data_IF_263625601784
#
_entry.id   IF_263625601784
#
_cell.length_a   1.000
_cell.length_b   1.000
_cell.length_c   1.000
_cell.angle_alpha   90.00
_cell.angle_beta   90.00
_cell.angle_gamma   90.00
#
_symmetry.space_group_name_H-M   'P 1'
#
loop_
_entity.id
_entity.type
_entity.pdbx_description
1 polymer ?
#
# COMPACT_ATOMS: atom_id res chain seq x y z
N UNK A 1 -24.78 -5.34 32.94
CA UNK A 1 -25.07 -3.95 32.73
C UNK A 1 -23.38 -3.84 31.84
N UNK A 2 -23.11 -4.33 30.74
CA UNK A 2 -21.70 -4.07 29.74
C UNK A 2 -21.11 -3.09 29.78
N UNK A 3 -19.96 -2.76 30.23
CA UNK A 3 -19.36 -1.51 29.78
C UNK A 3 -18.57 -1.87 28.52
N UNK A 4 -19.71 -1.18 27.45
CA UNK A 4 -18.62 -1.02 26.01
C UNK A 4 -17.46 0.05 26.75
N UNK A 5 -16.67 -1.21 26.44
CA UNK A 5 -15.14 0.06 26.15
C UNK A 5 -15.46 0.75 24.92
N UNK A 6 -15.73 1.86 24.83
CA UNK A 6 -15.53 2.67 23.74
C UNK A 6 -13.69 2.66 23.57
N UNK A 7 -13.00 1.42 22.72
CA UNK A 7 -11.85 1.24 22.00
C UNK A 7 -11.21 2.27 21.15
N UNK A 8 -10.90 3.38 21.77
CA UNK A 8 -10.64 4.65 21.06
C UNK A 8 -8.88 4.57 21.32
N UNK A 9 -8.30 4.45 19.51
CA UNK A 9 -7.01 3.86 19.75
C UNK A 9 -6.12 5.51 18.92
N UNK A 10 -5.28 6.07 19.66
CA UNK A 10 -4.73 7.10 19.19
C UNK A 10 -3.36 6.72 18.91
N UNK A 11 -2.97 6.89 17.17
CA UNK A 11 -1.40 7.13 17.32
C UNK A 11 -1.13 7.84 16.42
N UNK A 12 -0.09 8.03 16.65
CA UNK A 12 0.81 9.80 16.77
C UNK A 12 1.65 9.56 15.09
N UNK A 13 1.27 10.24 14.61
CA UNK A 13 2.46 10.40 12.45
C UNK A 13 3.21 11.62 12.96
N UNK A 14 3.53 11.53 12.15
CA UNK A 14 5.06 12.60 12.14
C UNK A 14 4.00 13.66 10.80
N UNK A 15 3.39 13.17 10.08
CA UNK A 15 2.92 14.41 9.20
C UNK A 15 1.56 14.83 9.75
N UNK A 16 0.54 14.02 10.47
CA UNK A 16 -1.01 14.30 10.66
C UNK A 16 -1.02 14.63 11.87
N UNK A 17 0.20 14.13 13.09
CA UNK A 17 -0.16 14.25 14.43
C UNK A 17 -0.83 13.01 14.85
N UNK A 18 -1.95 13.77 15.26
CA UNK A 18 -3.05 12.22 15.90
C UNK A 18 -3.53 11.89 15.11
N UNK A 19 -3.09 10.76 14.65
CA UNK A 19 -4.75 9.60 13.97
C UNK A 19 -5.87 8.98 14.87
N UNK A 20 -6.83 8.91 15.01
CA UNK A 20 -7.67 9.12 15.70
C UNK A 20 -8.62 7.06 14.91
N UNK A 21 -8.69 6.19 15.77
CA UNK A 21 -9.07 4.90 15.27
C UNK A 21 -10.68 4.96 16.06
N UNK A 22 -11.58 5.14 16.02
CA UNK A 22 -13.05 4.81 16.44
C UNK A 22 -13.74 3.42 15.90
N UNK A 23 -13.66 3.00 15.11
CA UNK A 23 -14.32 1.95 14.14
C UNK A 23 -13.77 0.59 14.84
N UNK A 24 -14.53 -0.16 16.08
CA UNK A 24 -14.14 -1.65 16.26
C UNK A 24 -13.67 -2.72 15.01
N UNK A 25 -14.25 -2.34 13.41
CA UNK A 25 -14.14 -2.98 12.14
C UNK A 25 -12.28 -2.38 11.91
N UNK A 26 -12.14 -1.19 11.68
CA UNK A 26 -10.99 -0.84 11.75
C UNK A 26 -9.56 -1.00 12.80
N UNK A 27 -10.11 -1.25 14.49
CA UNK A 27 -9.04 -1.99 15.01
C UNK A 27 -9.04 -3.71 14.67
N UNK A 28 -10.15 -4.22 14.55
CA UNK A 28 -9.44 -5.29 14.31
C UNK A 28 -8.56 -5.44 12.78
N UNK A 29 -9.49 -4.98 11.50
CA UNK A 29 -8.41 -4.84 10.74
C UNK A 29 -6.85 -4.63 11.21
N UNK A 30 -6.42 -3.39 12.09
CA UNK A 30 -4.99 -3.21 11.84
C UNK A 30 -4.40 -4.02 13.27
N UNK A 31 -5.12 -4.43 13.71
CA UNK A 31 -3.95 -5.76 15.00
C UNK A 31 -3.65 -7.08 13.77
N UNK A 32 -5.20 -7.20 12.97
CA UNK A 32 -4.68 -8.17 11.79
C UNK A 32 -3.47 -8.46 11.44
N UNK A 33 -3.35 -10.05 11.07
CA UNK A 33 -1.41 -10.41 10.80
C UNK A 33 -0.99 -9.64 9.14
N UNK A 34 -2.16 -9.53 8.41
CA UNK A 34 -2.00 -9.23 7.07
C UNK A 34 -1.54 -8.09 7.36
N UNK A 35 -2.34 -7.22 8.00
CA UNK A 35 -2.07 -5.34 7.82
C UNK A 35 -1.01 -5.00 8.68
N UNK A 36 -0.82 -6.08 9.93
CA UNK A 36 0.60 -5.89 10.19
C UNK A 36 1.87 -6.10 9.72
N UNK A 37 1.76 -7.33 8.52
CA UNK A 37 3.02 -7.32 7.57
C UNK A 37 3.47 -6.07 7.07
N UNK A 38 2.38 -5.10 6.69
CA UNK A 38 2.93 -3.40 5.71
C UNK A 38 3.54 -2.67 6.67
N UNK A 39 4.02 -2.82 8.28
CA UNK A 39 5.10 -2.65 8.84
C UNK A 39 6.10 -3.02 8.45
N UNK A 40 6.88 -4.00 7.75
CA UNK A 40 7.64 -4.46 7.40
C UNK A 40 8.14 -4.09 5.84
N UNK A 41 7.43 -3.43 5.07
CA UNK A 41 7.42 -3.26 4.21
C UNK A 41 7.68 -2.18 4.01
N UNK A 42 8.84 -1.40 3.17
CA UNK A 42 9.32 -0.01 3.16
C UNK A 42 8.67 0.43 1.47
N UNK A 43 7.79 1.74 2.01
CA UNK A 43 6.89 2.14 1.02
C UNK A 43 7.68 2.42 -0.71
N UNK A 44 9.13 3.09 -0.32
CA UNK A 44 9.92 3.66 -0.81
C UNK A 44 11.01 2.43 -1.65
N UNK A 45 10.52 0.90 -1.04
CA UNK A 45 11.88 -0.43 -1.57
C UNK A 45 12.96 0.22 -1.11
N UNK A 46 14.23 0.27 -2.52
CA UNK A 46 15.58 0.87 -2.21
C UNK A 46 15.46 2.18 -2.18
N UNK A 47 14.97 3.22 -2.10
CA UNK A 47 15.35 4.33 -2.16
C UNK A 47 16.08 4.74 -0.86
N UNK A 48 16.22 4.24 0.00
CA UNK A 48 16.95 4.82 1.29
C UNK A 48 18.19 4.55 0.97
N UNK A 49 19.06 3.74 0.09
CA UNK A 49 20.19 4.38 0.02
C UNK A 49 20.36 4.98 -0.85
N UNK A 50 19.41 6.30 -1.19
CA UNK A 50 19.76 7.42 -2.09
C UNK A 50 19.63 8.69 -0.83
N UNK A 51 18.40 7.92 -0.52
CA UNK A 51 17.56 9.21 0.85
C UNK A 51 17.85 8.21 1.79
N UNK A 52 18.64 8.67 2.75
CA UNK A 52 18.24 7.38 4.22
C UNK A 52 17.66 7.38 5.38
N UNK A 53 16.69 8.83 5.24
CA UNK A 53 15.45 9.17 5.58
C UNK A 53 14.23 8.19 5.24
N UNK A 54 14.64 7.73 3.81
CA UNK A 54 13.32 7.26 3.21
C UNK A 54 13.01 5.69 3.68
N UNK A 55 12.33 5.24 4.90
CA UNK A 55 12.55 4.01 5.60
C UNK A 55 10.84 3.81 6.01
N UNK A 56 10.00 5.12 5.72
CA UNK A 56 8.84 4.57 6.31
C UNK A 56 8.12 3.85 5.87
N UNK A 57 7.37 3.12 6.46
CA UNK A 57 6.50 1.74 5.89
C UNK A 57 5.10 1.50 5.39
N UNK A 58 4.72 0.71 4.20
CA UNK A 58 3.47 0.76 3.75
C UNK A 58 2.26 0.78 4.64
N UNK A 59 2.53 0.47 5.81
CA UNK A 59 1.43 0.55 7.34
C UNK A 59 1.45 2.27 7.50
N UNK A 60 2.47 2.81 7.86
CA UNK A 60 2.24 4.28 7.79
C UNK A 60 1.44 5.04 7.08
N UNK A 61 1.67 4.56 5.65
CA UNK A 61 1.47 5.14 4.52
C UNK A 61 -0.13 4.90 4.44
N UNK A 62 -0.70 3.96 4.97
CA UNK A 62 -2.03 3.44 4.69
C UNK A 62 -2.80 3.82 6.09
N UNK A 63 -2.47 4.24 6.82
CA UNK A 63 -3.34 4.87 8.18
C UNK A 63 -2.96 6.31 7.69
N UNK A 64 -2.14 6.78 7.09
CA UNK A 64 -1.99 8.67 6.78
C UNK A 64 -3.47 8.61 5.32
N UNK A 65 -3.20 7.51 4.72
CA UNK A 65 -4.61 7.42 3.80
C UNK A 65 -5.74 7.34 4.32
N UNK A 66 -5.41 7.16 5.08
CA UNK A 66 -6.95 6.22 5.40
C UNK A 66 -7.26 7.68 6.76
N UNK A 67 -6.47 8.46 7.16
CA UNK A 67 -6.93 9.66 7.58
C UNK A 67 -7.25 10.95 6.99
N UNK A 68 -6.73 10.73 6.00
CA UNK A 68 -7.02 11.91 4.47
C UNK A 68 -8.32 11.46 4.22
N UNK A 69 -8.73 10.59 3.93
CA UNK A 69 -10.14 9.50 3.83
C UNK A 69 -11.43 10.15 4.70
N UNK A 70 -10.17 10.10 5.52
CA UNK A 70 -11.90 10.37 7.14
C UNK A 70 -11.81 11.71 6.99
N UNK A 71 -10.78 12.64 6.89
CA UNK A 71 -11.22 14.12 6.84
C UNK A 71 -12.02 14.56 5.57
N UNK A 72 -11.42 13.90 4.10
CA UNK A 72 -12.73 14.17 3.09
C UNK A 72 -13.70 13.68 3.07
N UNK A 73 -14.31 13.03 3.78
CA UNK A 73 -15.49 12.50 3.71
C UNK A 73 -15.72 13.32 4.72
N UNK A 74 -15.47 13.45 5.97
CA UNK A 74 -16.50 14.75 6.84
C UNK A 74 -16.63 15.71 6.12
N UNK A 75 -15.61 16.49 5.32
CA UNK A 75 -15.76 17.88 4.38
C UNK A 75 -16.90 17.43 3.14
N UNK A 76 -17.31 16.53 2.83
CA UNK A 76 -17.85 16.10 1.93
C UNK A 76 -19.65 16.02 2.41
N UNK A 77 -19.68 14.99 3.80
CA UNK A 77 -21.19 15.33 4.04
C UNK A 77 -21.21 16.63 5.22
N UNK A 78 -20.39 17.38 5.42
CA UNK A 78 -20.84 18.75 5.52
C UNK A 78 -20.91 20.05 4.28
N UNK A 79 -20.85 19.42 3.44
CA UNK A 79 -21.06 19.61 2.03
C UNK A 79 -22.62 19.63 1.55
N UNK A 80 -23.01 18.29 2.42
CA UNK A 80 -24.42 17.94 2.32
C UNK A 80 -24.27 16.49 1.19
N UNK A 81 -24.02 16.15 1.19
CA UNK A 81 -23.50 14.61 0.52
C UNK A 81 -23.92 13.50 1.59
N UNK A 82 -24.88 12.76 1.64
CA UNK A 82 -25.22 12.14 2.33
C UNK A 82 -24.78 10.54 2.28
N UNK A 83 -23.89 10.51 3.29
CA UNK A 83 -23.07 9.37 3.69
C UNK A 83 -23.66 8.14 4.61
N UNK A 84 -24.22 7.23 4.33
CA UNK A 84 -24.19 6.63 5.70
C UNK A 84 -23.24 5.70 6.33
N UNK A 85 -23.35 5.54 7.62
CA UNK A 85 -21.97 4.44 8.58
C UNK A 85 -21.63 3.71 7.24
N UNK A 86 -22.12 2.87 6.74
CA UNK A 86 -21.63 1.68 6.24
C UNK A 86 -21.08 2.35 5.03
N UNK A 87 -21.14 2.93 4.12
CA UNK A 87 -20.66 4.19 3.30
C UNK A 87 -19.16 4.36 3.80
N UNK A 88 -19.09 4.86 4.91
CA UNK A 88 -17.80 5.68 5.25
C UNK A 88 -16.95 4.66 6.16
N UNK A 89 -17.55 3.72 6.65
CA UNK A 89 -16.84 2.60 7.19
C UNK A 89 -16.19 1.88 5.56
N UNK A 90 -16.81 1.54 5.04
CA UNK A 90 -16.24 0.90 3.75
C UNK A 90 -15.33 1.62 2.99
N UNK A 91 -15.42 2.84 2.70
CA UNK A 91 -14.35 3.77 2.61
C UNK A 91 -12.89 4.00 3.05
N UNK A 92 -13.00 4.05 4.53
CA UNK A 92 -11.82 3.77 5.87
C UNK A 92 -11.66 2.22 5.32
N UNK A 93 -12.32 0.96 5.06
CA UNK A 93 -11.73 -0.11 5.05
C UNK A 93 -10.90 -0.11 3.77
N UNK A 94 -11.55 0.22 2.16
CA UNK A 94 -11.27 0.48 0.90
C UNK A 94 -9.51 0.65 1.12
N UNK A 95 -9.42 2.34 1.83
CA UNK A 95 -8.41 2.86 1.34
C UNK A 95 -7.07 2.44 2.45
N UNK A 96 -7.79 1.69 3.87
CA UNK A 96 -6.89 1.19 4.70
C UNK A 96 -6.05 -0.09 4.14
N UNK A 97 -6.65 -1.08 2.89
CA UNK A 97 -6.54 -2.08 2.43
C UNK A 97 -6.21 -2.27 1.16
N UNK A 98 -5.99 -1.19 0.65
CA UNK A 98 -5.60 -1.22 -0.96
C UNK A 98 -4.43 -1.63 -0.90
N UNK A 99 -3.24 -1.08 0.16
CA UNK A 99 -1.57 -2.10 -0.72
C UNK A 99 -1.25 -2.73 -0.32
N UNK A 100 -2.66 -4.18 0.73
CA UNK A 100 -2.18 -5.20 0.83
C UNK A 100 -1.08 -6.16 0.24
N UNK A 101 -1.39 -6.02 -0.87
CA UNK A 101 -0.68 -6.31 -2.64
C UNK A 101 0.53 -6.51 -2.86
N UNK A 102 1.34 -5.79 -2.16
CA UNK A 102 2.72 -5.35 -2.10
C UNK A 102 3.58 -6.29 -2.00
N UNK A 103 4.36 -6.62 -2.52
CA UNK A 103 5.50 -7.33 -2.86
C UNK A 103 6.50 -6.81 -1.36
N UNK A 104 7.31 -7.84 -1.05
CA UNK A 104 8.79 -6.74 -0.28
C UNK A 104 9.63 -6.28 -1.33
N UNK A 105 10.12 -5.55 -0.76
CA UNK A 105 10.62 -3.97 -1.11
C UNK A 105 9.54 -3.22 -2.09
N UNK A 106 8.21 -3.56 -1.92
CA UNK A 106 7.34 -2.81 -3.02
C UNK A 106 7.65 -3.27 -4.33
N UNK A 107 7.69 -1.75 -5.18
CA UNK A 107 7.93 -2.72 -6.77
C UNK A 107 9.23 -3.16 -7.49
N UNK A 108 10.14 -3.44 -6.03
CA UNK A 108 10.85 -3.73 -6.88
C UNK A 108 11.23 -5.44 -7.32
N UNK A 109 10.15 -6.12 -6.66
CA UNK A 109 9.85 -7.34 -6.57
C UNK A 109 8.52 -8.04 -7.20
N UNK A 110 7.56 -6.88 -7.74
CA UNK A 110 6.32 -7.25 -8.60
C UNK A 110 6.79 -7.44 -9.85
N UNK A 111 5.85 -8.83 -10.03
CA UNK A 111 6.26 -9.73 -11.21
C UNK A 111 7.45 -10.88 -11.16
N UNK A 112 8.18 -10.24 -9.93
CA UNK A 112 9.15 -11.72 -9.70
C UNK A 112 8.86 -12.71 -8.86
N UNK A 113 7.58 -12.61 -8.09
CA UNK A 113 7.37 -13.58 -7.11
C UNK A 113 6.64 -14.41 -7.91
N UNK A 114 5.52 -13.50 -8.76
CA UNK A 114 4.57 -14.04 -8.90
C UNK A 114 4.03 -13.66 -10.77
N UNK A 115 3.65 -14.33 -11.56
CA UNK A 115 3.90 -13.37 -12.90
C UNK A 115 2.12 -13.22 -13.24
N UNK A 116 3.24 -12.11 -14.26
CA UNK A 116 1.39 -11.25 -14.54
C UNK A 116 0.60 -10.72 -13.78
N UNK A 117 0.60 -10.29 -12.18
CA UNK A 117 -0.14 -9.94 -11.08
C UNK A 117 -0.13 -9.01 -10.82
N UNK A 118 -0.73 -7.73 -11.01
CA UNK A 118 -0.75 -6.18 -10.48
C UNK A 118 -1.04 -6.36 -8.88
N UNK A 119 -0.19 -6.15 -8.54
CA UNK A 119 -0.71 -5.65 -6.63
C UNK A 119 -1.78 -5.27 -6.34
N UNK A 120 -2.89 -4.74 -7.02
CA UNK A 120 -4.20 -4.39 -6.82
C UNK A 120 -5.19 -5.74 -6.77
N UNK A 121 -5.06 -6.64 -7.40
CA UNK A 121 -5.27 -7.82 -7.90
C UNK A 121 -5.48 -8.63 -6.59
N UNK A 122 -3.77 -8.66 -5.98
CA UNK A 122 -3.46 -9.49 -5.34
C UNK A 122 -3.87 -8.59 -3.88
N UNK A 123 -3.63 -7.56 -3.65
CA UNK A 123 -4.82 -6.75 -2.82
C UNK A 123 -6.63 -7.11 -2.74
N UNK A 124 -7.07 -7.32 -3.71
CA UNK A 124 -8.05 -7.75 -4.22
C UNK A 124 -8.71 -8.96 -3.49
N UNK A 125 -7.74 -9.96 -4.04
CA UNK A 125 -7.78 -11.45 -3.14
C UNK A 125 -7.40 -11.75 -1.78
N UNK A 126 -6.74 -10.61 -0.84
CA UNK A 126 -6.44 -11.04 0.18
C UNK A 126 -7.53 -10.50 1.27
N UNK A 127 -7.97 -9.06 0.61
CA UNK A 127 -9.47 -8.47 0.70
C UNK A 127 -10.73 -9.57 0.56
N UNK A 128 -10.71 -10.25 0.11
CA UNK A 128 -11.73 -11.45 -0.03
C UNK A 128 -11.73 -12.54 0.73
N UNK A 129 -10.29 -13.21 1.30
CA UNK A 129 -9.95 -13.60 1.84
C UNK A 129 -10.11 -13.13 3.60
N UNK A 130 -9.84 -12.12 3.54
CA UNK A 130 -9.77 -11.29 5.08
C UNK A 130 -11.60 -11.14 5.13
N UNK A 131 -12.56 -11.30 4.06
CA UNK A 131 -13.46 -10.92 4.36
C UNK A 131 -14.42 -11.87 4.50
N UNK A 132 -14.23 -13.02 4.00
CA UNK A 132 -14.36 -14.82 4.19
C UNK A 132 -14.41 -14.39 5.99
N UNK A 133 -12.94 -14.20 5.92
CA UNK A 133 -12.77 -14.75 7.46
C UNK A 133 -13.54 -13.86 8.53
N UNK A 134 -14.14 -12.77 8.06
CA UNK A 134 -14.96 -11.97 9.00
C UNK A 134 -16.25 -11.57 8.56
N UNK A 135 -17.28 -12.59 8.08
CA UNK A 135 -18.76 -12.87 7.91
C UNK A 135 -18.97 -11.83 7.08
N UNK A 136 -17.73 -11.57 5.84
CA UNK A 136 -18.61 -10.31 4.98
C UNK A 136 -18.28 -9.07 5.32
N UNK A 137 -17.98 -8.64 6.21
CA UNK A 137 -17.54 -7.25 6.93
C UNK A 137 -17.25 -6.54 6.08
N UNK A 138 -16.60 -6.52 5.19
CA UNK A 138 -15.63 -5.75 3.94
C UNK A 138 -16.36 -5.87 2.96
N UNK A 139 -17.31 -5.98 2.51
CA UNK A 139 -18.45 -6.14 0.72
C UNK A 139 -18.32 -4.49 0.20
N UNK A 140 -19.17 -4.28 1.41
CA UNK A 140 -18.91 -2.74 0.93
C UNK A 140 -17.17 -1.79 0.88
N UNK A 141 -16.26 -2.26 1.16
CA UNK A 141 -14.79 -1.72 0.91
C UNK A 141 -14.76 -2.70 -0.13
N UNK A 142 -14.91 -3.88 -0.56
CA UNK A 142 -14.12 -4.42 -1.67
C UNK A 142 -14.77 -3.70 -3.19
N UNK A 143 -16.73 -3.56 -2.67
CA UNK A 143 -17.85 -2.91 -3.94
C UNK A 143 -17.07 -1.24 -4.07
N UNK A 144 -16.27 -0.55 -3.33
CA UNK A 144 -15.82 0.71 -3.27
C UNK A 144 -14.43 0.71 -3.79
N UNK A 145 -13.65 -0.47 -3.36
CA UNK A 145 -12.12 -0.61 -4.44
C UNK A 145 -12.40 -1.15 -5.26
N UNK A 146 -13.29 -1.90 -5.83
CA UNK A 146 -13.58 -2.36 -7.42
C UNK A 146 -14.28 -1.85 -8.29
N UNK A 147 -15.04 -0.57 -7.75
CA UNK A 147 -15.84 0.60 -8.32
C UNK A 147 -17.07 -0.18 -8.53
N UNK A 148 -17.77 -1.17 -7.62
CA UNK A 148 -18.77 -1.50 -7.83
C UNK A 148 -20.23 -1.13 -7.14
N UNK A 149 -19.62 0.36 -6.29
CA UNK A 149 -20.18 0.69 -5.61
C UNK A 149 -20.97 1.81 -5.93
N UNK A 150 -22.66 2.21 -5.05
CA UNK A 150 -23.41 3.10 -6.13
C UNK A 150 -23.08 4.50 -6.20
N UNK A 151 -21.92 4.41 -5.19
CA UNK A 151 -21.83 5.92 -4.95
C UNK A 151 -20.16 6.12 -5.82
N UNK A 152 -20.07 6.26 -7.05
CA UNK A 152 -19.04 6.12 -7.69
C UNK A 152 -17.50 6.51 -7.07
N UNK A 153 -17.86 8.10 -6.74
CA UNK A 153 -16.94 9.15 -5.98
C UNK A 153 -16.37 8.83 -4.82
N UNK A 154 -17.06 7.60 -4.30
CA UNK A 154 -15.96 6.71 -3.05
C UNK A 154 -14.79 5.84 -3.97
N UNK A 155 -14.87 5.52 -4.60
CA UNK A 155 -14.10 4.67 -5.18
C UNK A 155 -13.11 5.58 -5.97
N UNK A 156 -13.12 6.74 -6.61
CA UNK A 156 -12.31 7.83 -6.96
C UNK A 156 -11.53 8.72 -5.69
N UNK A 157 -11.94 8.59 -4.67
CA UNK A 157 -11.42 8.93 -3.17
C UNK A 157 -10.59 7.79 -2.94
N UNK A 158 -10.66 6.19 -3.45
CA UNK A 158 -8.99 5.51 -3.14
C UNK A 158 -8.64 5.25 -4.09
N UNK A 159 -8.82 6.00 -5.68
CA UNK A 159 -7.81 5.53 -6.52
C UNK A 159 -8.90 6.33 -7.68
N UNK A 160 -7.83 7.19 -8.17
CA UNK A 160 -8.15 8.16 -9.05
C UNK A 160 -7.20 8.86 -9.72
N UNK A 161 -6.78 10.18 -10.43
CA UNK A 161 -5.81 11.25 -10.47
C UNK A 161 -5.76 12.08 -9.07
N UNK A 162 -6.55 12.39 -8.57
CA UNK A 162 -6.38 12.92 -7.30
C UNK A 162 -7.04 12.36 -5.84
N UNK A 163 -6.65 11.27 -5.33
CA UNK A 163 -7.38 10.91 -4.51
C UNK A 163 -6.24 10.42 -3.15
N UNK A 164 -6.61 10.08 -2.13
CA UNK A 164 -6.35 9.59 -0.65
C UNK A 164 -4.74 9.21 -0.94
N UNK A 165 -4.92 7.98 -1.43
CA UNK A 165 -3.27 7.19 -1.77
C UNK A 165 -2.58 8.56 -1.95
N UNK A 166 -2.57 9.09 -3.40
CA UNK A 166 -1.62 9.96 -3.84
C UNK A 166 -1.33 11.27 -2.99
N UNK A 167 -2.46 11.55 -2.40
CA UNK A 167 -2.41 12.77 -1.29
C UNK A 167 -1.08 12.69 0.04
N UNK A 168 -1.24 11.18 -0.12
CA UNK A 168 -0.64 10.80 1.54
C UNK A 168 0.75 10.41 1.09
N UNK A 169 0.98 9.63 -0.19
CA UNK A 169 2.29 9.13 -0.11
C UNK A 169 3.07 10.32 -0.58
N UNK A 170 2.59 11.31 -1.59
CA UNK A 170 3.05 12.59 -1.98
C UNK A 170 3.82 13.27 -0.50
N UNK A 171 3.30 13.60 0.06
CA UNK A 171 3.46 14.69 1.37
C UNK A 171 4.13 13.22 2.12
N UNK A 172 4.35 12.32 2.11
CA UNK A 172 4.99 11.41 3.04
C UNK A 172 5.93 10.87 2.66
N UNK A 173 6.16 10.63 1.17
CA UNK A 173 7.55 10.48 0.74
C UNK A 173 8.92 11.62 0.91
N UNK A 174 8.02 13.08 0.22
CA UNK A 174 8.74 14.62 -0.06
C UNK A 174 9.18 14.75 2.03
N UNK A 175 8.44 14.33 3.14
CA UNK A 175 9.16 14.38 4.22
C UNK A 175 10.41 13.71 4.48
N UNK A 176 10.12 12.16 3.96
CA UNK A 176 10.83 11.00 4.58
C UNK A 176 11.81 10.92 3.63
N UNK A 177 12.34 11.58 2.24
CA UNK A 177 13.16 11.71 2.14
C UNK A 177 14.05 13.45 2.02
N UNK A 178 13.18 14.38 2.27
CA UNK A 178 13.84 15.47 2.54
C UNK A 178 13.55 16.70 1.43
N UNK A 179 12.81 16.01 0.37
CA UNK A 179 12.77 16.65 -1.10
C UNK A 179 11.61 17.63 -1.31
N UNK A 180 12.05 18.76 -0.80
CA UNK A 180 10.79 19.74 -0.55
C UNK A 180 9.93 20.04 -1.14
N UNK A 181 10.40 20.08 -2.94
CA UNK A 181 9.23 19.95 -3.77
C UNK A 181 8.17 19.25 -3.82
N UNK A 182 8.31 18.13 -3.61
CA UNK A 182 6.77 17.19 -2.92
C UNK A 182 6.17 17.64 -2.03
N UNK A 183 6.35 18.68 -1.56
CA UNK A 183 5.18 19.62 -0.36
C UNK A 183 3.70 20.30 -1.23
N UNK A 184 2.78 19.75 -0.86
CA UNK A 184 1.75 19.88 -1.06
C UNK A 184 0.72 20.37 -0.13
N UNK A 185 -0.22 21.45 -0.48
CA UNK A 185 -1.62 21.94 0.76
C UNK A 185 -2.68 20.77 0.99
N UNK A 186 -2.37 19.89 1.16
CA UNK A 186 -3.51 18.70 1.55
C UNK A 186 -4.50 19.09 1.67
N UNK A 187 -4.66 19.77 3.02
CA UNK A 187 -5.91 20.66 4.12
C UNK A 187 -7.01 21.51 3.09
N UNK A 188 -6.20 22.33 1.99
CA UNK A 188 -7.00 23.11 0.80
C UNK A 188 -7.26 22.21 0.03
N UNK A 189 -6.74 21.34 -0.83
CA UNK A 189 -7.22 20.46 -1.60
C UNK A 189 -8.31 19.97 -1.26
N UNK A 190 -8.44 19.21 -0.17
CA UNK A 190 -9.26 18.69 0.90
C UNK A 190 -10.41 19.58 0.72
N UNK A 191 -10.56 20.59 1.10
CA UNK A 191 -12.14 22.10 1.32
C UNK A 191 -12.38 22.06 0.16
N UNK A 192 -11.46 21.74 -1.12
CA UNK A 192 -11.79 22.05 -2.41
C UNK A 192 -12.37 20.91 -2.91
N UNK A 193 -12.30 20.05 -2.53
CA UNK A 193 -13.40 18.57 -2.69
C UNK A 193 -14.43 19.21 -3.01
N UNK A 194 -15.20 18.70 -4.16
CA UNK A 194 -16.91 18.43 -4.45
C UNK A 194 -17.20 16.72 -5.29
N UNK A 195 -18.92 17.29 -4.85
CA UNK A 195 -19.26 15.80 -6.05
C UNK A 195 -20.14 16.70 -6.96
N UNK A 196 -19.70 16.22 -8.44
CA UNK A 196 -20.56 16.25 -9.39
C UNK A 196 -21.15 15.70 -10.43
N UNK A 197 -22.60 15.29 -10.48
CA UNK A 197 -23.20 14.12 -11.07
C UNK A 197 -22.36 12.62 -10.78
N UNK A 198 -22.05 12.75 -9.11
CA UNK A 198 -21.72 11.39 -8.65
C UNK A 198 -20.15 10.98 -8.98
N UNK A 199 -19.33 12.43 -9.94
CA UNK A 199 -17.79 12.16 -9.93
C UNK A 199 -17.26 12.87 -9.12
N UNK A 200 -16.05 12.62 -8.76
CA UNK A 200 -15.11 13.70 -7.82
C UNK A 200 -15.11 14.41 -8.41
N UNK A 201 -14.90 16.25 -7.58
CA UNK A 201 -14.25 17.01 -8.77
C UNK A 201 -14.01 18.33 -7.62
N UNK A 202 -13.19 19.19 -8.02
CA UNK A 202 -12.08 20.09 -7.51
C UNK A 202 -13.11 21.22 -7.91
N UNK A 203 -13.42 22.19 -6.45
CA UNK A 203 -13.92 23.65 -6.71
C UNK A 203 -12.59 24.91 -7.62
N UNK A 204 -13.40 25.36 -8.95
CA UNK A 204 -12.93 26.43 -9.16
C UNK A 204 -11.73 26.88 -8.37
N UNK A 205 -11.66 27.40 -7.13
CA UNK A 205 -11.07 28.44 -6.38
C UNK A 205 -9.76 27.53 -5.87
N UNK A 206 -10.18 26.26 -6.17
CA UNK A 206 -8.60 24.93 -6.06
C UNK A 206 -7.80 25.42 -6.79
N UNK A 207 -7.98 25.35 -8.29
CA UNK A 207 -7.40 25.17 -9.20
C UNK A 207 -5.75 25.14 -8.97
N UNK A 208 -4.96 26.78 -8.60
CA UNK A 208 -3.84 26.32 -7.86
C UNK A 208 -2.79 25.49 -7.17
N UNK A 209 -3.96 25.07 -6.40
CA UNK A 209 -3.53 23.51 -5.55
C UNK A 209 -3.59 22.59 -6.33
N UNK A 210 -4.20 22.39 -7.40
CA UNK A 210 -3.93 21.16 -7.92
C UNK A 210 -3.02 21.42 -9.12
N UNK A 211 -2.58 22.30 -9.72
CA UNK A 211 -1.40 23.16 -10.17
C UNK A 211 -0.01 22.95 -9.67
N UNK A 212 -0.25 22.82 -8.09
CA UNK A 212 0.80 22.88 -7.60
C UNK A 212 1.19 21.22 -7.43
N UNK A 213 0.05 20.42 -6.84
CA UNK A 213 0.15 19.32 -6.60
C UNK A 213 0.77 18.21 -7.81
N UNK A 214 0.18 18.79 -9.18
CA UNK A 214 0.64 17.98 -10.58
C UNK A 214 1.91 18.35 -10.64
N UNK A 215 2.58 19.73 -10.35
CA UNK A 215 4.47 19.88 -10.43
C UNK A 215 5.12 19.20 -9.12
N UNK A 216 4.43 19.36 -7.65
CA UNK A 216 5.20 18.43 -7.08
C UNK A 216 5.26 17.09 -7.09
N UNK A 217 3.76 16.50 -8.25
CA UNK A 217 4.08 15.22 -8.36
C UNK A 217 5.21 14.69 -9.37
N UNK A 218 5.22 15.28 -10.40
CA UNK A 218 6.18 15.68 -11.96
C UNK A 218 7.58 15.69 -10.85
N UNK A 219 7.70 16.79 -10.25
CA UNK A 219 9.12 16.78 -9.49
C UNK A 219 9.83 15.61 -8.62
N UNK A 220 8.74 14.88 -8.11
CA UNK A 220 8.83 13.85 -7.13
C UNK A 220 8.98 12.14 -8.11
N UNK A 221 8.40 11.84 -9.34
CA UNK A 221 8.32 11.01 -10.12
C UNK A 221 10.31 11.06 -10.68
N UNK A 222 10.71 12.56 -10.62
CA UNK A 222 12.08 12.89 -11.63
C UNK A 222 13.38 12.99 -10.49
N UNK A 223 13.04 12.96 -9.26
CA UNK A 223 13.91 13.05 -8.24
C UNK A 223 14.08 11.67 -7.35
N UNK A 224 12.66 11.51 -6.95
CA UNK A 224 12.57 9.67 -6.17
C UNK A 224 12.42 9.10 -6.37
N UNK A 225 11.12 8.66 -7.65
CA UNK A 225 10.63 7.51 -7.98
C UNK A 225 11.80 6.67 -9.05
N UNK A 226 11.92 8.00 -10.22
CA UNK A 226 12.68 7.35 -11.26
C UNK A 226 14.25 7.73 -10.99
N UNK A 227 14.74 7.65 -9.80
CA UNK A 227 16.08 8.03 -9.53
C UNK A 227 16.85 6.78 -9.56
N UNK A 228 17.75 7.13 -10.99
CA UNK A 228 18.73 6.05 -11.86
C UNK A 228 19.48 5.15 -10.76
N UNK A 229 19.71 5.74 -9.26
CA UNK A 229 20.72 4.49 -8.91
C UNK A 229 19.27 3.79 -7.73
N UNK A 230 18.65 4.03 -7.50
CA UNK A 230 17.60 3.13 -6.86
C UNK A 230 16.64 2.30 -8.22
N UNK A 231 15.98 2.68 -9.24
CA UNK A 231 16.31 2.01 -9.91
C UNK A 231 17.09 0.82 -10.21
N UNK A 232 18.45 1.21 -10.83
CA UNK A 232 19.31 -0.06 -10.95
C UNK A 232 19.58 -1.03 -9.63
N UNK A 233 19.31 -0.39 -7.93
CA UNK A 233 19.42 -1.17 -6.92
C UNK A 233 17.93 -2.44 -7.40
N UNK A 234 16.76 -1.54 -7.51
CA UNK A 234 15.88 -2.61 -7.98
C UNK A 234 15.50 -3.32 -9.12
N UNK A 235 16.49 -3.60 -9.81
CA UNK A 235 16.49 -4.13 -10.72
C UNK A 235 17.85 -5.11 -10.66
N UNK A 236 18.64 -5.15 -10.19
CA UNK A 236 19.91 -5.88 -9.30
C UNK A 236 18.67 -6.86 -8.52
N UNK A 237 18.17 -5.99 -7.31
CA UNK A 237 17.19 -7.00 -6.40
C UNK A 237 16.73 -7.91 -6.94
N UNK A 238 15.86 -8.13 -8.46
CA UNK A 238 15.21 -8.78 -9.55
C UNK A 238 15.90 -9.42 -10.04
N UNK A 239 17.19 -9.22 -10.30
CA UNK A 239 18.36 -10.40 -11.02
C UNK A 239 18.85 -11.19 -10.19
N UNK A 240 18.84 -10.68 -8.98
CA UNK A 240 19.26 -11.80 -7.79
C UNK A 240 18.55 -12.88 -7.59
N UNK A 241 17.00 -12.57 -7.36
CA UNK A 241 15.94 -13.34 -7.51
C UNK A 241 15.87 -14.09 -8.63
N UNK A 242 16.02 -14.06 -9.13
CA UNK A 242 15.97 -14.62 -10.97
C UNK A 242 17.39 -16.13 -10.85
N UNK A 243 17.95 -15.25 -10.15
CA UNK A 243 19.79 -15.92 -10.07
C UNK A 243 19.54 -17.06 -9.00
N UNK A 244 18.50 -16.80 -8.30
CA UNK A 244 18.31 -17.61 -6.51
C UNK A 244 17.66 -18.94 -7.27
N UNK A 245 16.67 -18.82 -8.21
CA UNK A 245 15.38 -20.06 -8.80
C UNK A 245 16.21 -20.65 -10.02
N UNK A 246 17.22 -19.91 -10.80
CA UNK A 246 18.29 -20.88 -11.92
C UNK A 246 18.96 -21.71 -10.83
N UNK A 247 19.66 -21.13 -9.86
CA UNK A 247 20.39 -21.93 -8.78
C UNK A 247 19.42 -23.58 -8.28
N UNK A 248 18.23 -23.07 -8.05
CA UNK A 248 17.43 -24.14 -7.11
C UNK A 248 16.99 -24.80 -8.30
N UNK A 249 16.79 -24.60 -9.97
CA UNK A 249 15.94 -25.64 -10.85
C UNK A 249 17.57 -26.39 -10.93
N UNK A 250 18.70 -25.57 -10.93
CA UNK A 250 20.38 -26.83 -11.06
C UNK A 250 20.23 -27.54 -10.59
N UNK A 251 19.37 -27.40 -9.31
CA UNK A 251 19.82 -27.94 -7.66
C UNK A 251 21.40 -27.95 -7.45
N UNK A 252 21.60 -26.87 -7.43
CA UNK A 252 22.98 -25.76 -6.97
C UNK A 252 22.65 -25.93 -5.39
N UNK A 253 23.39 -26.16 -4.15
CA UNK A 253 23.16 -26.05 -3.16
C UNK A 253 22.85 -24.79 -2.24
N UNK A 254 22.10 -23.84 -2.73
CA UNK A 254 21.59 -22.76 -2.40
C UNK A 254 20.18 -22.79 -0.85
N UNK A 255 20.62 -21.73 -0.48
CA UNK A 255 20.69 -22.03 1.14
C UNK A 255 18.72 -20.71 0.90
N UNK A 256 17.92 -21.73 1.02
CA UNK A 256 16.09 -20.74 0.96
C UNK A 256 15.73 -21.79 2.26
N UNK A 257 14.79 -21.05 2.82
CA UNK A 257 13.68 -21.46 3.95
C UNK A 257 12.56 -20.88 4.16
N UNK A 258 11.39 -21.30 4.41
CA UNK A 258 10.26 -20.44 4.43
C UNK A 258 8.94 -20.08 3.90
N UNK A 259 8.72 -19.01 3.76
CA UNK A 259 7.58 -18.98 2.68
C UNK A 259 8.25 -18.94 1.31
N UNK A 260 9.50 -18.03 1.04
CA UNK A 260 10.03 -17.74 0.29
C UNK A 260 10.42 -18.74 -1.08
N UNK A 261 10.73 -20.35 -0.58
CA UNK A 261 11.03 -21.16 -1.41
C UNK A 261 9.79 -21.54 -1.92
N UNK A 262 8.13 -21.59 -1.42
CA UNK A 262 7.25 -21.76 -2.60
C UNK A 262 7.03 -20.82 -4.15
N UNK A 263 7.57 -19.79 -3.66
CA UNK A 263 7.92 -18.88 -4.72
C UNK A 263 9.24 -18.98 -6.13
N UNK A 264 10.09 -19.51 -5.07
CA UNK A 264 11.85 -20.03 -6.18
C UNK A 264 11.82 -21.10 -6.48
N UNK A 265 11.17 -22.34 -6.22
CA UNK A 265 11.11 -23.21 -6.65
C UNK A 265 10.11 -23.27 -8.31
N UNK A 266 9.04 -22.62 -8.11
CA UNK A 266 8.01 -23.02 -9.23
C UNK A 266 6.98 -21.81 -9.43
N UNK A 267 8.18 -20.77 -9.84
CA UNK A 267 6.82 -19.07 -9.38
C UNK A 267 5.44 -19.39 -10.27
N UNK A 268 4.62 -19.43 -9.26
CA UNK A 268 3.32 -19.59 -9.19
C UNK A 268 2.76 -18.11 -10.23
N UNK A 269 2.20 -18.92 -11.61
CA UNK A 269 0.91 -18.00 -11.96
C UNK A 269 -0.40 -17.11 -11.52
N UNK A 270 -0.30 -16.41 -12.06
CA UNK A 270 -1.44 -15.75 -11.82
C UNK A 270 -2.85 -16.48 -11.56
N UNK A 271 -3.33 -17.59 -12.03
CA UNK A 271 -4.48 -18.63 -12.57
C UNK A 271 -4.21 -19.55 -10.93
N UNK A 272 -2.54 -19.95 -10.66
CA UNK A 272 -2.09 -20.62 -9.08
C UNK A 272 -2.24 -19.55 -8.57
N UNK A 273 -2.02 -18.92 -8.16
CA UNK A 273 -2.09 -17.17 -6.98
C UNK A 273 -3.87 -17.45 -6.97
N UNK A 274 -4.55 -17.17 -7.85
CA UNK A 274 -6.54 -17.00 -7.35
C UNK A 274 -6.46 -18.57 -6.57
N UNK A 275 -6.35 -19.68 -7.82
CA UNK A 275 -6.57 -20.46 -7.07
C UNK A 275 -6.20 -21.64 -5.74
N UNK A 276 -5.13 -21.07 -5.54
CA UNK A 276 -4.33 -21.69 -4.22
C UNK A 276 -4.25 -20.57 -2.79
N UNK A 277 -4.88 -20.88 -1.96
CA UNK A 277 -5.21 -20.52 -0.73
C UNK A 277 -3.61 -20.13 0.33
N UNK A 278 -3.01 -21.61 -0.14
CA UNK A 278 -1.43 -21.86 0.59
C UNK A 278 -0.47 -21.18 0.23
N UNK A 279 -0.21 -20.89 -0.91
CA UNK A 279 0.20 -19.69 -1.94
C UNK A 279 -0.19 -18.07 -1.50
N UNK A 280 -1.19 -17.50 -1.37
CA UNK A 280 -1.72 -16.35 -0.88
C UNK A 280 -1.51 -16.33 1.12
N UNK A 281 -1.17 -17.21 1.41
CA UNK A 281 -1.26 -17.26 3.19
C UNK A 281 0.41 -16.73 2.99
N UNK A 282 1.08 -18.03 2.18
CA UNK A 282 2.61 -17.87 2.08
C UNK A 282 3.47 -16.47 1.48
N UNK A 283 2.60 -15.98 0.79
CA UNK A 283 2.31 -14.60 0.20
C UNK A 283 2.89 -13.37 1.17
N UNK A 284 1.54 -13.40 2.19
CA UNK A 284 1.33 -12.74 3.19
C UNK A 284 1.64 -12.61 4.26
N UNK A 285 3.06 -13.53 4.12
CA UNK A 285 4.09 -13.81 5.37
C UNK A 285 5.58 -13.04 4.91
N UNK A 286 5.54 -13.00 3.74
CA UNK A 286 6.72 -12.05 3.09
C UNK A 286 6.63 -11.05 3.46
N UNK A 287 7.73 -10.36 3.97
CA UNK A 287 8.77 -9.30 4.01
C UNK A 287 9.64 -8.63 3.58
N UNK A 288 10.19 -7.28 3.98
CA UNK A 288 11.79 -6.98 3.66
C UNK A 288 12.85 -7.72 4.49
N UNK A 289 12.21 -8.41 5.34
CA UNK A 289 13.11 -8.61 6.72
C UNK A 289 13.39 -10.37 5.64
N UNK A 290 12.61 -10.94 5.94
CA UNK A 290 12.60 -12.24 4.86
C UNK A 290 13.25 -12.14 3.68
N UNK A 291 13.04 -11.22 2.89
CA UNK A 291 14.44 -11.46 1.86
C UNK A 291 15.67 -10.97 2.36
N UNK A 292 15.94 -9.86 3.14
CA UNK A 292 17.21 -9.46 3.40
C UNK A 292 17.85 -10.83 4.02
N UNK A 293 17.05 -11.60 4.91
CA UNK A 293 18.13 -12.93 5.38
C UNK A 293 18.56 -13.12 4.64
N UNK A 294 17.71 -13.99 3.18
CA UNK A 294 18.04 -14.80 2.31
C UNK A 294 19.27 -13.62 1.59
N UNK A 295 19.30 -12.81 0.80
CA UNK A 295 20.06 -12.13 0.45
C UNK A 295 21.42 -11.67 1.37
N UNK A 296 21.74 -11.76 2.45
CA UNK A 296 22.96 -11.40 3.30
C UNK A 296 23.40 -13.31 3.30
N UNK A 297 22.51 -14.25 3.92
CA UNK A 297 23.21 -15.68 3.11
C UNK A 297 23.41 -16.32 1.80
N UNK A 298 23.12 -15.47 0.69
CA UNK A 298 23.75 -15.74 -0.80
C UNK A 298 24.97 -14.85 -0.71
N UNK A 299 24.85 -14.01 -0.47
CA UNK A 299 26.45 -13.25 -0.49
C UNK A 299 27.44 -13.66 0.77
N UNK A 300 27.42 -14.53 1.55
CA UNK A 300 28.37 -15.45 1.99
C UNK A 300 28.23 -16.94 1.62
N UNK A 301 27.35 -17.64 -0.13
CA UNK A 301 27.71 -18.76 -0.38
C UNK A 301 28.97 -18.61 -0.99
N UNK A 302 29.52 -19.74 -0.62
CA UNK A 302 30.78 -20.16 -1.69
C UNK A 302 30.40 -20.92 -3.51
N UNK A 303 28.74 -20.71 -3.57
CA UNK A 303 28.53 -21.12 -5.32
C UNK A 303 28.64 -19.50 -6.14
N UNK A 304 29.44 -19.59 -6.52
CA UNK A 304 30.19 -18.40 -7.43
C UNK A 304 28.89 -17.83 -8.49
N UNK A 305 27.88 -18.25 -8.48
CA UNK A 305 26.72 -17.73 -9.67
C UNK A 305 25.87 -16.88 -8.67
N UNK A 306 26.18 -16.95 -6.75
CA UNK A 306 24.77 -16.04 -5.85
C UNK A 306 26.05 -15.14 -5.72
N UNK A 307 27.49 -14.71 -5.58
CA UNK A 307 28.28 -13.92 -5.32
C UNK A 307 28.28 -12.80 -6.49
#
# INVERSE_FOLDING_TARGET
>A
MGHSHLTNKILNDPLYGFIRLESPLILNLLDHPLLQRLRYIRQLGMTYLVYPGATHSRLAHALGAMHLMQNALDILQHKGYGLSPDDRLGALGAILLHDLGHAPFSHALEGFLIQDMPHEEISLLLMQDLNQAMDGALDTAIDIFTNRHELPFLHELVSSQLDMDRLDYLSRDSFFTGVTEGVIGVDRILQMLDVHQGKLVVERKGVYSIEKYLMARNLMYWQVYLHKTVLSAEYLMGHIIRRARECRLARLPIQISGDLAMFLDSPPTADDFRNNPELRTAYARLDDAEIMVHLKAWARSSEPLLQ
#
